data_IF_702486875730
#
_entry.id   IF_702486875730
#
_cell.length_a   1.000
_cell.length_b   1.000
_cell.length_c   1.000
_cell.angle_alpha   90.00
_cell.angle_beta   90.00
_cell.angle_gamma   90.00
#
_symmetry.space_group_name_H-M   'P 1'
#
loop_
_entity.id
_entity.type
_entity.pdbx_description
1 polymer ?
#
# COMPACT_ATOMS: atom_id res chain seq x y z
N UNK A 1 16.46 25.15 -9.43
CA UNK A 1 17.31 24.41 -8.45
C UNK A 1 17.35 22.67 -8.36
N UNK A 2 18.48 22.19 -8.30
CA UNK A 2 18.80 20.73 -8.96
C UNK A 2 17.32 20.06 -7.25
N UNK A 3 16.91 18.94 -8.02
CA UNK A 3 16.05 18.12 -7.09
C UNK A 3 16.61 17.68 -5.85
N UNK A 4 17.71 17.55 -6.52
CA UNK A 4 18.88 16.33 -5.07
C UNK A 4 19.06 17.61 -3.73
N UNK A 5 19.78 18.63 -4.25
CA UNK A 5 19.57 19.97 -2.99
C UNK A 5 18.54 19.93 -2.45
N UNK A 6 17.19 20.65 -2.71
CA UNK A 6 16.08 21.07 -1.95
C UNK A 6 15.55 19.26 -1.47
N UNK A 7 15.67 18.40 -1.71
CA UNK A 7 15.38 17.25 -0.48
C UNK A 7 16.36 17.49 -0.01
N UNK A 8 17.54 17.76 -0.03
CA UNK A 8 18.76 17.68 1.04
C UNK A 8 18.13 18.71 2.15
N UNK A 9 18.16 19.81 2.00
CA UNK A 9 17.77 20.75 2.67
C UNK A 9 16.44 20.96 3.28
N UNK A 10 15.46 20.06 2.91
CA UNK A 10 14.22 19.70 3.50
C UNK A 10 13.90 18.75 4.79
N UNK A 11 15.38 18.08 4.27
CA UNK A 11 15.13 16.29 4.96
C UNK A 11 14.62 16.96 6.34
N UNK A 12 15.75 17.51 7.36
CA UNK A 12 15.71 18.10 8.87
C UNK A 12 14.40 18.07 9.15
N UNK A 13 13.79 19.14 8.30
CA UNK A 13 12.35 20.06 8.75
C UNK A 13 11.13 18.49 8.69
N UNK A 14 11.45 17.81 7.57
CA UNK A 14 10.65 16.76 7.29
C UNK A 14 10.94 15.89 8.63
N UNK A 15 11.84 15.27 8.88
CA UNK A 15 12.30 14.20 10.28
C UNK A 15 11.44 15.05 11.79
N UNK A 16 11.48 16.13 11.64
CA UNK A 16 11.17 16.79 12.97
C UNK A 16 10.05 16.96 13.34
N UNK A 17 9.15 17.04 11.82
CA UNK A 17 7.64 17.24 11.35
C UNK A 17 7.28 15.52 11.93
N UNK A 18 7.65 14.75 11.24
CA UNK A 18 7.47 13.57 11.22
C UNK A 18 7.57 12.94 12.91
N UNK A 19 8.61 13.43 13.81
CA UNK A 19 8.35 13.00 15.41
C UNK A 19 7.04 14.08 15.80
N UNK A 20 7.08 15.10 15.75
CA UNK A 20 6.10 15.78 16.16
C UNK A 20 4.75 14.92 15.76
N UNK A 21 4.29 14.67 14.94
CA UNK A 21 3.29 13.79 13.87
C UNK A 21 3.33 12.64 15.37
N UNK A 22 3.99 11.93 15.37
CA UNK A 22 4.35 10.83 16.16
C UNK A 22 3.65 11.01 17.30
N UNK A 23 4.17 11.90 18.44
CA UNK A 23 4.32 12.47 19.49
C UNK A 23 2.58 12.52 19.84
N UNK A 24 2.39 14.10 18.86
CA UNK A 24 0.80 14.18 18.76
C UNK A 24 0.28 13.05 18.59
N UNK A 25 0.11 12.13 17.72
CA UNK A 25 -1.20 10.96 17.25
C UNK A 25 -0.64 10.68 19.45
N UNK A 26 0.39 9.46 19.63
CA UNK A 26 0.41 9.01 20.42
C UNK A 26 0.08 9.52 22.00
N UNK A 27 -0.09 11.19 21.84
CA UNK A 27 -0.40 11.94 23.09
C UNK A 27 -1.82 11.47 22.87
N UNK A 28 -2.63 12.25 21.90
CA UNK A 28 -4.20 12.14 21.51
C UNK A 28 -4.77 10.63 22.09
N UNK A 29 -4.25 9.27 21.22
CA UNK A 29 -4.41 7.89 21.47
C UNK A 29 -4.60 8.16 23.27
N UNK A 30 -3.54 8.44 24.05
CA UNK A 30 -3.52 7.90 25.34
C UNK A 30 -4.43 8.80 25.87
N UNK A 31 -4.63 10.06 25.43
CA UNK A 31 -6.04 10.56 26.07
C UNK A 31 -7.34 10.28 25.54
N UNK A 32 -7.35 9.23 24.72
CA UNK A 32 -8.87 8.30 24.57
C UNK A 32 -9.06 8.76 23.38
N UNK A 33 -8.56 9.27 22.46
CA UNK A 33 -8.62 9.64 20.81
C UNK A 33 -8.83 8.31 20.49
N UNK A 34 -10.08 7.92 19.60
CA UNK A 34 -10.22 6.54 18.38
C UNK A 34 -10.89 7.18 17.29
N UNK A 35 -10.73 6.78 16.41
CA UNK A 35 -10.97 6.79 15.05
C UNK A 35 -11.91 5.84 14.85
N UNK A 36 -13.45 6.41 14.52
CA UNK A 36 -14.48 5.07 14.73
C UNK A 36 -15.19 5.47 13.21
N UNK A 37 -15.61 3.60 12.64
CA UNK A 37 -16.02 3.93 11.38
C UNK A 37 -17.96 3.69 11.64
N UNK A 38 -18.71 4.19 11.05
CA UNK A 38 -20.16 3.70 11.02
C UNK A 38 -19.82 2.27 11.02
N UNK A 39 -19.43 1.45 10.06
CA UNK A 39 -18.97 -0.08 9.91
C UNK A 39 -18.92 -0.65 10.71
N UNK A 40 -19.84 -1.90 10.89
CA UNK A 40 -19.67 -3.12 11.63
C UNK A 40 -18.31 -4.10 11.11
N UNK A 41 -17.44 -3.72 9.95
CA UNK A 41 -17.02 -4.30 9.50
C UNK A 41 -15.48 -4.33 10.10
N UNK A 42 -14.85 -5.34 9.87
CA UNK A 42 -13.02 -5.34 10.28
C UNK A 42 -12.11 -5.28 9.48
N UNK A 43 -11.13 -4.44 10.04
CA UNK A 43 -9.68 -4.05 9.50
C UNK A 43 -8.74 -5.11 9.36
N UNK A 44 -7.97 -5.48 8.31
CA UNK A 44 -6.51 -6.32 8.67
C UNK A 44 -5.70 -5.16 8.05
N UNK A 45 -4.61 -4.45 9.21
CA UNK A 45 -3.76 -3.48 8.35
C UNK A 45 -2.65 -4.64 8.53
N UNK A 46 -1.74 -4.73 7.26
CA UNK A 46 -0.44 -4.89 6.56
C UNK A 46 0.43 -3.91 6.48
N UNK A 47 1.48 -3.88 6.93
CA UNK A 47 2.62 -3.11 6.69
C UNK A 47 4.37 -3.77 6.43
N UNK A 48 4.82 -4.11 5.45
CA UNK A 48 6.03 -4.56 5.32
C UNK A 48 7.18 -3.64 5.69
N UNK A 49 8.23 -3.90 6.25
CA UNK A 49 9.31 -3.48 6.93
C UNK A 49 10.54 -3.46 6.06
N UNK A 50 11.38 -3.23 5.89
CA UNK A 50 12.36 -3.52 4.84
C UNK A 50 14.04 -2.51 5.30
N UNK A 51 14.10 -1.39 5.23
CA UNK A 51 15.11 -0.71 5.19
C UNK A 51 14.96 0.63 6.00
N UNK A 52 13.64 0.72 6.85
CA UNK A 52 13.03 1.65 7.76
C UNK A 52 12.46 1.24 8.72
N UNK A 53 13.00 0.67 9.54
CA UNK A 53 12.07 0.47 10.75
C UNK A 53 11.94 1.48 11.38
N UNK A 54 12.60 2.66 11.64
CA UNK A 54 11.88 3.37 12.17
C UNK A 54 10.69 4.35 12.34
N UNK A 55 10.04 4.30 10.70
CA UNK A 55 9.11 4.32 10.40
C UNK A 55 8.08 3.91 10.66
N UNK A 56 8.37 2.28 11.32
CA UNK A 56 6.75 1.67 11.71
C UNK A 56 6.03 2.11 12.57
N UNK A 57 6.82 2.43 13.87
CA UNK A 57 5.65 3.60 15.11
C UNK A 57 5.08 4.83 14.59
N UNK A 58 5.30 5.35 13.72
CA UNK A 58 5.08 6.24 13.50
C UNK A 58 3.39 6.24 12.48
N UNK A 59 3.58 5.07 11.54
CA UNK A 59 2.60 4.36 11.20
C UNK A 59 1.44 4.07 12.18
N UNK A 60 2.14 3.02 13.11
CA UNK A 60 1.37 2.18 14.45
C UNK A 60 0.51 3.52 14.83
N UNK A 61 1.36 4.34 15.28
CA UNK A 61 0.66 5.78 15.84
C UNK A 61 -0.84 6.18 15.56
N UNK A 62 -0.83 5.97 14.12
CA UNK A 62 -1.90 5.79 13.64
C UNK A 62 -3.37 4.96 13.39
N UNK A 63 -2.44 3.60 13.63
CA UNK A 63 -3.65 2.62 13.34
C UNK A 63 -4.10 2.34 13.90
N UNK A 64 -2.95 2.15 15.24
CA UNK A 64 -4.08 2.04 16.73
C UNK A 64 -4.82 2.54 17.31
N UNK A 65 -5.06 3.58 16.50
CA UNK A 65 -6.02 4.90 17.07
C UNK A 65 -7.58 4.21 16.54
N UNK A 66 -7.19 3.66 15.24
CA UNK A 66 -8.55 3.19 14.54
C UNK A 66 -9.52 1.71 15.15
N UNK A 67 -10.13 1.80 15.88
CA UNK A 67 -11.21 1.41 16.62
C UNK A 67 -11.67 -0.29 15.74
N UNK A 68 -11.88 -0.23 14.49
CA UNK A 68 -12.24 -0.69 13.38
C UNK A 68 -11.44 -1.85 13.20
N UNK A 69 -10.13 -1.76 13.22
CA UNK A 69 -8.98 -2.52 13.12
C UNK A 69 -8.71 -3.27 14.16
N UNK A 70 -9.18 -4.79 13.74
CA UNK A 70 -8.96 -5.52 14.82
C UNK A 70 -7.38 -6.45 14.47
N UNK A 71 -6.61 -6.37 13.82
CA UNK A 71 -5.12 -7.08 13.71
C UNK A 71 -4.71 -5.92 12.69
N UNK A 72 -3.07 -6.14 13.16
CA UNK A 72 -2.43 -5.66 12.46
C UNK A 72 -0.87 -6.14 12.40
N UNK A 73 -0.60 -6.21 11.14
CA UNK A 73 1.07 -7.20 10.76
C UNK A 73 1.82 -6.53 10.68
N UNK A 74 2.71 -6.37 10.65
CA UNK A 74 4.06 -5.85 10.66
C UNK A 74 4.73 -7.08 10.19
N UNK A 75 5.34 -6.75 9.09
CA UNK A 75 6.32 -7.96 8.28
C UNK A 75 8.00 -7.45 7.78
N UNK A 76 8.92 -8.46 9.24
CA UNK A 76 9.93 -7.90 9.20
C UNK A 76 10.74 -8.28 8.17
N UNK A 77 10.78 -8.02 6.98
CA UNK A 77 11.05 -8.20 5.29
C UNK A 77 12.76 -8.44 5.44
N UNK A 78 13.59 -7.80 6.53
CA UNK A 78 14.99 -8.00 6.75
C UNK A 78 15.48 -8.65 7.88
N UNK A 79 15.54 -9.36 7.87
CA UNK A 79 15.66 -10.54 9.35
C UNK A 79 17.31 -10.19 10.18
N UNK A 80 18.48 -9.07 9.31
CA UNK A 80 19.01 -8.60 9.88
C UNK A 80 18.86 -7.28 10.41
N UNK A 81 17.61 -6.95 10.31
CA UNK A 81 17.29 -5.77 11.28
C UNK A 81 16.54 -6.47 12.35
N UNK A 82 16.96 -6.05 13.48
CA UNK A 82 16.09 -6.71 15.08
C UNK A 82 14.88 -5.37 15.21
N UNK A 83 13.75 -5.69 14.65
CA UNK A 83 12.65 -4.52 14.59
C UNK A 83 12.14 -4.14 15.77
N UNK A 84 11.80 -4.96 16.96
CA UNK A 84 11.35 -5.04 17.95
C UNK A 84 12.16 -3.97 19.02
N UNK A 85 13.63 -3.75 18.50
CA UNK A 85 14.64 -2.50 18.85
C UNK A 85 13.81 -0.83 18.42
N UNK A 86 12.69 -0.88 17.55
CA UNK A 86 12.46 0.42 16.98
C UNK A 86 10.89 0.53 16.96
N UNK A 87 10.31 -0.32 17.69
CA UNK A 87 8.91 -0.58 18.11
C UNK A 87 8.36 0.07 19.38
N UNK A 88 7.81 0.94 19.48
CA UNK A 88 7.68 1.54 21.20
C UNK A 88 6.22 1.76 20.97
N UNK A 89 5.57 1.02 20.15
CA UNK A 89 3.89 1.22 19.94
C UNK A 89 3.76 0.15 20.44
N UNK A 90 2.67 -0.33 21.46
CA UNK A 90 2.26 -1.34 21.94
C UNK A 90 0.79 -1.36 21.85
N UNK A 91 0.35 -2.58 21.32
CA UNK A 91 -1.03 -2.93 21.25
C UNK A 91 -1.17 -4.10 21.14
N UNK A 92 -2.06 -4.81 21.64
CA UNK A 92 -2.39 -6.74 21.43
C UNK A 92 -2.81 -6.81 20.01
N UNK A 93 -3.62 -6.13 18.88
CA UNK A 93 -3.48 -6.41 17.89
C UNK A 93 -2.40 -6.61 17.16
N UNK A 94 -1.22 -6.16 17.51
CA UNK A 94 0.06 -6.09 16.69
C UNK A 94 0.56 -7.12 16.56
N UNK A 95 1.07 -8.03 15.94
CA UNK A 95 1.67 -9.13 15.14
C UNK A 95 2.55 -8.70 14.32
N UNK A 96 3.77 -9.33 14.84
CA UNK A 96 5.22 -9.17 13.87
C UNK A 96 5.43 -10.32 13.26
N UNK A 97 5.89 -10.58 11.82
CA UNK A 97 6.33 -11.70 11.44
C UNK A 97 7.19 -11.76 10.74
N UNK A 98 8.42 -12.36 11.64
CA UNK A 98 9.82 -12.40 10.63
C UNK A 98 10.03 -13.21 9.73
N UNK A 99 10.51 -12.68 8.33
CA UNK A 99 10.74 -13.55 7.26
C UNK A 99 12.12 -14.19 7.93
N UNK A 100 12.40 -15.71 7.13
CA UNK A 100 13.43 -16.11 7.61
C UNK A 100 14.55 -15.97 6.47
N UNK A 101 14.29 -14.34 5.41
CA UNK A 101 15.09 -14.30 4.57
C UNK A 101 14.90 -13.29 4.15
N UNK A 102 15.53 -12.09 3.52
CA UNK A 102 15.03 -10.82 2.60
C UNK A 102 14.20 -11.23 2.21
N UNK A 103 12.95 -10.76 2.29
CA UNK A 103 11.76 -10.62 0.85
C UNK A 103 11.58 -9.58 0.62
N UNK A 104 11.02 -9.64 -0.95
CA UNK A 104 10.32 -8.28 -1.14
C UNK A 104 8.70 -8.03 -0.53
N UNK A 105 8.60 -6.56 -1.06
CA UNK A 105 7.29 -6.02 -0.14
C UNK A 105 5.87 -7.03 -0.55
N UNK A 106 6.14 -7.74 -1.81
CA UNK A 106 4.83 -8.58 -2.41
C UNK A 106 5.03 -9.71 -1.16
N UNK A 107 5.79 -10.02 -0.16
CA UNK A 107 5.15 -10.82 0.74
C UNK A 107 3.83 -10.57 1.59
N UNK A 108 3.74 -9.30 1.31
CA UNK A 108 2.16 -8.83 1.58
C UNK A 108 0.93 -9.68 1.55
N UNK A 109 0.81 -10.00 0.17
CA UNK A 109 -0.27 -10.77 -0.18
C UNK A 109 -0.11 -12.08 0.29
N UNK A 110 0.85 -12.73 0.71
CA UNK A 110 1.07 -13.98 0.93
C UNK A 110 0.52 -13.99 2.05
N UNK A 111 1.12 -12.66 2.85
CA UNK A 111 0.41 -12.71 4.75
C UNK A 111 -1.25 -12.39 4.44
N UNK A 112 -1.83 -11.74 3.71
CA UNK A 112 -2.86 -11.32 3.18
C UNK A 112 -3.98 -12.83 3.18
N UNK A 113 -3.49 -13.93 2.49
CA UNK A 113 -4.17 -14.63 2.49
C UNK A 113 -4.67 -15.56 4.12
N UNK A 114 -3.82 -15.49 4.84
CA UNK A 114 -4.16 -15.30 6.43
C UNK A 114 -4.34 -14.44 7.51
N UNK A 115 -4.94 -13.51 6.92
CA UNK A 115 -5.06 -12.27 7.40
C UNK A 115 -6.74 -12.67 8.36
N UNK A 116 -7.13 -12.35 9.94
CA UNK A 116 -8.16 -12.28 10.09
C UNK A 116 -9.69 -12.05 9.76
N UNK A 117 -9.25 -10.57 8.74
CA UNK A 117 -10.57 -10.56 8.45
C UNK A 117 -10.32 -10.40 6.53
N UNK A 118 -11.38 -10.44 6.39
CA UNK A 118 -11.72 -10.20 4.95
C UNK A 118 -11.10 -8.91 4.03
N UNK A 119 -11.02 -7.76 4.79
CA UNK A 119 -10.78 -6.02 4.29
C UNK A 119 -9.69 -6.28 5.04
N UNK A 120 -8.52 -5.72 4.07
CA UNK A 120 -7.07 -5.39 4.10
C UNK A 120 -6.68 -4.29 3.85
N UNK A 121 -5.79 -3.42 4.50
CA UNK A 121 -5.09 -2.17 4.15
C UNK A 121 -3.52 -2.41 4.34
N UNK A 122 -2.81 -2.31 3.21
CA UNK A 122 -1.72 -2.21 3.07
C UNK A 122 -0.85 -0.90 3.18
N UNK A 123 -0.05 -0.98 4.07
CA UNK A 123 0.53 0.56 4.09
C UNK A 123 2.02 0.21 3.59
N UNK A 124 2.75 0.85 2.70
CA UNK A 124 4.31 0.93 2.93
C UNK A 124 5.16 2.04 3.85
N UNK A 125 6.57 1.47 4.00
CA UNK A 125 6.73 1.90 5.42
C UNK A 125 7.32 3.15 4.64
N UNK A 126 7.05 4.10 4.21
CA UNK A 126 7.14 5.36 3.39
C UNK A 126 6.59 6.07 3.90
N UNK A 127 5.16 6.50 3.79
CA UNK A 127 3.89 6.73 4.34
C UNK A 127 3.53 6.84 5.30
N UNK A 128 3.28 7.65 5.73
CA UNK A 128 2.29 8.13 7.19
C UNK A 128 0.88 8.59 7.38
N UNK A 129 -0.34 7.81 6.86
CA UNK A 129 -1.61 8.33 6.60
C UNK A 129 -1.74 8.13 8.23
N UNK A 130 -2.68 9.27 8.22
CA UNK A 130 -3.70 9.84 9.48
C UNK A 130 -4.73 8.39 10.06
N UNK A 131 -5.03 8.32 10.85
CA UNK A 131 -6.20 7.32 11.34
C UNK A 131 -7.49 7.85 10.31
N UNK A 132 -7.79 9.38 9.92
CA UNK A 132 -9.07 9.41 9.51
C UNK A 132 -9.04 9.45 7.95
N UNK A 133 -7.94 9.21 7.24
CA UNK A 133 -6.80 8.75 5.54
C UNK A 133 -7.27 7.44 6.20
N UNK A 134 -6.30 6.37 7.14
CA UNK A 134 -6.90 5.03 6.97
C UNK A 134 -8.47 4.65 7.48
N UNK A 135 -9.52 5.09 7.81
CA UNK A 135 -10.71 5.19 7.74
C UNK A 135 -11.57 5.30 6.15
N UNK A 136 -11.03 6.53 5.79
CA UNK A 136 -11.38 7.15 4.37
C UNK A 136 -11.23 6.50 3.38
N UNK A 137 -10.27 5.25 3.36
CA UNK A 137 -9.62 3.95 2.35
C UNK A 137 -10.94 2.45 2.67
N UNK A 138 -10.81 2.56 3.81
CA UNK A 138 -11.30 1.44 4.75
C UNK A 138 -12.91 1.49 4.22
N UNK A 139 -13.56 2.65 4.27
CA UNK A 139 -14.99 3.09 4.10
C UNK A 139 -15.51 2.79 2.65
N UNK A 140 -14.25 3.25 1.56
CA UNK A 140 -13.77 2.89 0.36
C UNK A 140 -14.42 1.90 -0.06
N UNK A 141 -13.78 0.75 0.20
CA UNK A 141 -13.56 -0.26 0.14
C UNK A 141 -14.73 -1.18 0.34
N UNK A 142 -15.15 -0.65 1.51
CA UNK A 142 -16.52 -1.37 1.54
C UNK A 142 -17.45 -1.28 1.40
N UNK A 143 -17.55 0.22 0.60
CA UNK A 143 -18.87 1.25 -0.28
C UNK A 143 -18.90 0.27 -1.64
N UNK A 144 -17.52 -0.16 -2.67
CA UNK A 144 -17.13 -0.70 -3.45
C UNK A 144 -16.03 -1.88 -3.34
N UNK A 145 -16.79 -2.85 -3.02
CA UNK A 145 -15.55 -4.10 -2.65
C UNK A 145 -15.01 -4.80 -3.83
N UNK A 146 -15.61 -4.80 -4.68
CA UNK A 146 -15.25 -5.52 -6.60
C UNK A 146 -14.14 -4.68 -7.40
N UNK A 147 -13.36 -3.40 -6.38
CA UNK A 147 -12.61 -2.42 -6.89
C UNK A 147 -12.04 -2.47 -5.73
N UNK A 148 -9.93 -2.15 -6.36
CA UNK A 148 -9.23 -2.44 -5.27
C UNK A 148 -9.24 -0.14 -5.07
N UNK A 149 -8.65 0.18 -3.87
CA UNK A 149 -9.11 1.41 -3.72
C UNK A 149 -7.13 1.93 -3.20
N UNK A 150 -6.46 3.49 -3.42
CA UNK A 150 -6.01 3.72 -3.11
C UNK A 150 -5.54 5.26 -2.79
N UNK A 151 -5.25 5.63 -2.70
CA UNK A 151 -4.54 7.48 -2.43
C UNK A 151 -3.29 7.80 -3.31
N UNK A 152 -2.89 7.02 -3.89
CA UNK A 152 -1.93 7.44 -5.43
C UNK A 152 -1.92 6.48 -6.54
N UNK A 153 -1.61 6.95 -7.25
CA UNK A 153 -1.52 5.94 -8.39
C UNK A 153 -1.30 6.21 -9.97
N UNK A 154 -0.54 5.82 -11.25
CA UNK A 154 -0.13 5.81 -11.91
C UNK A 154 -1.02 5.01 -13.33
N UNK A 155 -1.06 6.40 -14.53
CA UNK A 155 -2.06 6.09 -15.65
C UNK A 155 -0.82 6.03 -17.00
N UNK A 156 -1.13 5.06 -17.18
CA UNK A 156 -0.20 4.09 -18.56
C UNK A 156 -0.58 4.82 -20.08
N UNK A 157 -0.07 4.95 -20.82
CA UNK A 157 -0.43 5.42 -21.91
C UNK A 157 -0.37 3.81 -22.52
N UNK A 158 -1.04 3.64 -23.65
CA UNK A 158 -0.82 2.57 -24.88
C UNK A 158 0.11 2.29 -25.59
N UNK A 159 1.27 1.14 -25.56
CA UNK A 159 1.77 1.29 -26.61
C UNK A 159 1.86 0.63 -28.02
N UNK A 160 2.54 1.55 -28.73
CA UNK A 160 3.59 1.84 -28.91
C UNK A 160 4.25 3.41 -28.40
N UNK A 161 3.16 4.13 -28.17
CA UNK A 161 3.74 5.44 -28.27
C UNK A 161 4.44 5.92 -27.17
N UNK A 162 5.65 5.88 -26.87
CA UNK A 162 6.85 6.70 -26.31
C UNK A 162 5.68 6.71 -25.18
N UNK A 163 5.90 5.96 -23.61
CA UNK A 163 5.35 5.76 -22.63
C UNK A 163 4.94 6.70 -21.95
N UNK A 164 3.77 7.28 -22.30
CA UNK A 164 3.25 8.47 -21.34
C UNK A 164 2.68 8.22 -19.86
N UNK A 165 3.78 8.08 -18.82
CA UNK A 165 3.49 8.11 -18.07
C UNK A 165 2.80 9.18 -17.52
N UNK A 166 1.93 8.79 -15.91
CA UNK A 166 1.22 10.02 -15.29
C UNK A 166 1.08 9.31 -14.06
N UNK A 167 1.80 10.27 -12.68
CA UNK A 167 1.65 9.66 -11.50
C UNK A 167 0.64 10.74 -11.10
N UNK A 168 -0.52 9.81 -10.85
CA UNK A 168 -1.74 10.92 -10.02
C UNK A 168 -1.54 10.84 -8.83
N UNK A 169 -1.72 12.36 -7.97
CA UNK A 169 -1.77 11.88 -6.47
C UNK A 169 -2.52 13.14 -6.24
N UNK A 170 -3.51 13.06 -4.90
CA UNK A 170 -4.36 14.23 -4.24
C UNK A 170 -5.63 14.39 -5.56
N UNK A 171 -6.35 13.68 -6.18
CA UNK A 171 -7.09 13.84 -7.44
C UNK A 171 -8.21 14.45 -6.80
N UNK A 172 -8.89 15.71 -7.07
CA UNK A 172 -10.19 15.94 -7.08
C UNK A 172 -11.73 15.28 -6.42
N UNK A 173 -11.36 13.95 -6.95
CA UNK A 173 -12.44 13.30 -6.66
C UNK A 173 -11.67 12.06 -6.81
N UNK A 174 -12.85 10.75 -7.05
CA UNK A 174 -12.25 9.10 -7.45
C UNK A 174 -11.88 9.57 -9.40
N UNK A 175 -10.71 8.68 -9.25
CA UNK A 175 -10.19 8.89 -10.24
C UNK A 175 -9.59 6.92 -10.67
N UNK A 176 -9.90 6.70 -11.60
CA UNK A 176 -9.52 4.69 -12.29
C UNK A 176 -7.77 5.39 -12.62
N UNK A 177 -6.91 4.60 -11.81
CA UNK A 177 -5.78 4.07 -12.40
C UNK A 177 -5.19 2.83 -12.57
N UNK A 178 -4.26 2.81 -13.55
CA UNK A 178 -3.77 1.27 -14.23
C UNK A 178 -2.73 0.67 -12.53
N UNK A 179 -1.89 1.54 -12.03
CA UNK A 179 -1.29 0.84 -11.09
C UNK A 179 -1.82 1.71 -9.66
N UNK A 180 -1.51 1.20 -8.32
CA UNK A 180 -1.64 2.01 -7.15
C UNK A 180 -0.18 2.21 -6.53
N UNK A 181 0.19 3.20 -5.66
CA UNK A 181 0.97 3.70 -4.89
C UNK A 181 0.57 3.84 -3.42
N UNK A 182 1.72 3.47 -2.93
CA UNK A 182 1.83 3.78 -1.11
C UNK A 182 1.17 3.11 -0.41
N UNK A 183 -0.23 3.63 -0.21
CA UNK A 183 -1.22 2.50 1.01
C UNK A 183 -2.50 2.46 -0.15
N UNK A 184 -2.81 1.11 -0.03
CA UNK A 184 -4.08 0.63 -1.11
C UNK A 184 -4.88 -0.71 -0.33
N UNK A 185 -6.29 -0.36 -0.24
CA UNK A 185 -7.38 -1.13 0.23
C UNK A 185 -7.83 -2.50 -1.09
N UNK A 186 -7.84 -3.33 -0.80
CA UNK A 186 -8.65 -4.69 -1.00
C UNK A 186 -9.07 -5.88 -0.25
N UNK A 187 -9.88 -6.73 -0.66
CA UNK A 187 -10.49 -8.04 -0.16
C UNK A 187 -9.51 -8.98 -0.20
N UNK A 188 -9.88 -10.23 0.76
CA UNK A 188 -9.00 -10.97 0.30
C UNK A 188 -9.14 -11.92 -1.17
N UNK A 189 -10.36 -11.60 -1.68
CA UNK A 189 -10.91 -12.22 -2.54
C UNK A 189 -10.19 -11.47 -3.79
N UNK A 190 -9.52 -10.29 -4.07
CA UNK A 190 -8.43 -9.57 -5.03
C UNK A 190 -7.25 -10.12 -4.64
N UNK A 191 -6.90 -10.74 -3.51
CA UNK A 191 -5.46 -11.52 -3.54
C UNK A 191 -5.56 -12.83 -4.27
N UNK A 192 -6.95 -13.34 -4.17
CA UNK A 192 -6.76 -15.14 -4.83
C UNK A 192 -7.04 -14.47 -6.53
N UNK A 193 -7.29 -13.35 -6.74
CA UNK A 193 -7.45 -13.06 -8.45
C UNK A 193 -5.96 -12.39 -8.53
N UNK A 194 -4.81 -11.85 -7.78
CA UNK A 194 -3.50 -11.28 -7.82
C UNK A 194 -2.96 -12.47 -7.41
N UNK A 195 -2.82 -13.81 -7.63
CA UNK A 195 -2.23 -15.02 -7.37
C UNK A 195 -2.47 -15.77 -8.68
N UNK A 196 -3.87 -15.71 -9.07
CA UNK A 196 -4.54 -16.47 -10.31
C UNK A 196 -3.56 -15.56 -11.43
N UNK A 197 -3.92 -14.29 -11.55
CA UNK A 197 -2.69 -13.53 -12.46
C UNK A 197 -1.39 -13.75 -12.41
N UNK A 198 -0.48 -13.51 -11.21
CA UNK A 198 0.77 -14.19 -11.34
C UNK A 198 0.79 -15.46 -11.90
N UNK A 199 0.30 -16.10 -12.22
CA UNK A 199 0.27 -17.79 -12.21
C UNK A 199 -0.02 -17.43 -13.85
N UNK A 200 -0.91 -16.63 -14.53
CA UNK A 200 -1.43 -16.50 -16.00
C UNK A 200 -0.10 -15.45 -16.42
N UNK A 201 0.63 -14.81 -15.85
CA UNK A 201 2.06 -14.48 -16.01
C UNK A 201 3.19 -15.05 -16.00
N UNK A 202 3.41 -15.84 -15.64
CA UNK A 202 4.19 -16.85 -15.23
C UNK A 202 5.28 -16.44 -14.61
N UNK A 203 5.01 -15.46 -13.08
CA UNK A 203 5.70 -14.98 -12.55
C UNK A 203 5.75 -15.28 -10.79
N UNK A 204 6.79 -15.70 -10.30
CA UNK A 204 6.50 -16.19 -9.16
C UNK A 204 6.43 -14.71 -8.08
N UNK A 205 5.79 -14.69 -6.99
CA UNK A 205 5.71 -13.00 -6.08
C UNK A 205 6.99 -12.61 -6.02
N UNK A 206 7.68 -13.54 -5.76
CA UNK A 206 9.03 -12.78 -5.59
C UNK A 206 10.00 -11.78 -6.17
N UNK A 207 9.63 -12.08 -7.37
CA UNK A 207 9.96 -11.82 -8.98
C UNK A 207 10.03 -10.46 -9.67
N UNK A 208 8.41 -9.93 -8.44
CA UNK A 208 7.89 -8.44 -9.35
C UNK A 208 8.75 -7.23 -8.72
N UNK A 209 10.21 -7.60 -8.60
CA UNK A 209 10.99 -6.35 -8.36
C UNK A 209 10.62 -4.92 -7.70
N UNK A 210 9.41 -4.89 -6.95
CA UNK A 210 8.76 -3.73 -5.95
C UNK A 210 7.34 -3.16 -6.93
N UNK A 211 6.72 -4.09 -8.18
CA UNK A 211 6.09 -3.47 -8.68
C UNK A 211 4.78 -4.52 -8.48
N UNK A 212 4.69 -4.97 -7.58
CA UNK A 212 3.29 -5.86 -6.63
C UNK A 212 2.44 -5.32 -6.64
N UNK A 213 2.23 -4.32 -6.61
CA UNK A 213 0.96 -2.93 -6.53
C UNK A 213 0.29 -2.91 -7.85
N UNK A 214 0.81 -3.70 -8.92
CA UNK A 214 0.75 -3.43 -10.74
C UNK A 214 -0.36 -4.79 -10.88
N UNK A 215 -0.03 -5.73 -10.43
CA UNK A 215 -1.32 -6.77 -10.43
C UNK A 215 -2.21 -6.53 -9.94
N UNK A 216 -1.75 -6.46 -8.77
CA UNK A 216 -3.03 -6.31 -7.18
C UNK A 216 -4.06 -5.17 -7.74
N UNK A 217 -3.67 -3.92 -8.69
CA UNK A 217 -4.45 -2.91 -9.87
C UNK A 217 -5.52 -3.55 -10.50
N UNK A 218 -5.14 -4.77 -10.81
CA UNK A 218 -5.91 -5.80 -11.90
C UNK A 218 -6.42 -6.88 -11.28
N UNK A 219 -6.41 -6.74 -9.85
CA UNK A 219 -7.57 -7.76 -9.44
C UNK A 219 -8.94 -7.75 -9.16
N UNK A 220 -9.15 -6.46 -9.11
CA UNK A 220 -10.73 -5.80 -9.04
C UNK A 220 -11.72 -6.81 -10.44
N UNK A 221 -12.91 -6.11 -10.36
CA UNK A 221 -13.48 -6.13 -12.06
C UNK A 221 -13.58 -5.16 -12.75
N UNK A 222 -12.77 -4.05 -12.31
CA UNK A 222 -12.49 -2.62 -12.92
C UNK A 222 -11.29 -2.41 -12.71
N UNK A 223 -11.30 -1.01 -13.35
CA UNK A 223 -10.01 -0.30 -12.34
C UNK A 223 -9.70 -0.25 -11.27
N UNK A 224 -8.34 0.01 -10.96
CA UNK A 224 -8.05 0.50 -9.52
C UNK A 224 -8.85 1.87 -9.09
N UNK A 225 -8.87 2.49 -8.34
CA UNK A 225 -9.69 3.83 -7.82
C UNK A 225 -8.84 4.35 -6.96
N UNK A 226 -8.34 5.75 -7.05
CA UNK A 226 -7.88 6.33 -6.39
C UNK A 226 -9.10 7.26 -5.58
N UNK A 227 -8.36 8.08 -4.47
CA UNK A 227 -9.54 9.23 -3.49
C UNK A 227 -8.96 10.00 -3.13
N UNK A 228 -9.45 11.11 -2.86
CA UNK A 228 -8.54 11.83 -2.37
C UNK A 228 -9.30 12.09 -0.68
N UNK A 229 -8.17 12.24 -0.06
CA UNK A 229 -8.05 12.11 1.40
C UNK A 229 -7.27 13.09 1.78
N UNK A 230 -6.84 13.91 0.90
CA UNK A 230 -5.70 14.96 1.63
C UNK A 230 -4.47 14.62 1.06
N UNK A 231 -3.73 15.32 1.68
CA UNK A 231 -2.46 15.06 1.87
C UNK A 231 -1.37 14.39 2.54
N UNK A 232 -1.14 13.12 1.72
CA UNK A 232 -0.40 11.81 2.93
C UNK A 232 1.41 12.13 3.11
N UNK A 233 1.49 12.51 4.62
CA UNK A 233 3.26 12.84 4.65
C UNK A 233 3.88 11.65 4.73
N UNK A 234 5.17 12.06 3.79
CA UNK A 234 5.63 10.95 3.22
C UNK A 234 7.31 10.67 3.96
N UNK A 235 8.10 9.95 4.21
CA UNK A 235 9.30 10.06 4.63
C UNK A 235 10.29 10.75 3.76
N UNK A 236 11.34 11.40 4.26
CA UNK A 236 12.68 12.26 4.01
C UNK A 236 13.35 11.14 2.96
N UNK A 237 13.65 9.51 3.14
CA UNK A 237 14.13 8.90 2.25
C UNK A 237 13.48 8.18 0.97
N UNK A 238 12.01 8.75 0.47
CA UNK A 238 11.18 7.93 -0.41
C UNK A 238 11.76 8.21 -2.01
N UNK A 239 12.82 9.37 -2.00
CA UNK A 239 13.27 9.81 -3.22
C UNK A 239 15.00 9.78 -3.16
N UNK A 240 15.62 8.74 -2.33
CA UNK A 240 16.92 8.42 -1.97
C UNK A 240 17.51 7.45 -2.58
N UNK A 241 18.54 7.52 -3.85
CA UNK A 241 18.39 6.68 -4.59
C UNK A 241 18.62 5.04 -4.22
N UNK A 242 19.29 4.77 -3.07
CA UNK A 242 19.73 3.68 -2.64
C UNK A 242 18.54 3.03 -2.03
N UNK A 243 17.87 3.47 -1.65
CA UNK A 243 16.51 3.18 -0.78
C UNK A 243 15.04 3.42 -1.76
N UNK A 244 14.75 4.04 -2.84
CA UNK A 244 13.56 4.21 -3.40
C UNK A 244 13.73 3.06 -4.94
N UNK A 245 12.98 2.20 -4.75
CA UNK A 245 13.18 1.13 -5.97
C UNK A 245 12.78 2.36 -7.07
N UNK A 246 12.06 3.10 -7.41
CA UNK A 246 11.36 3.36 -8.33
C UNK A 246 12.82 4.12 -9.20
N UNK A 247 13.72 4.64 -8.56
CA UNK A 247 14.86 5.10 -8.96
C UNK A 247 15.91 4.09 -9.54
N UNK A 248 15.93 3.27 -9.55
CA UNK A 248 16.28 1.78 -10.31
C UNK A 248 16.53 1.79 -12.08
N UNK A 249 17.21 1.69 -12.64
CA UNK A 249 17.44 1.29 -14.04
C UNK A 249 16.46 0.03 -14.47
N UNK A 250 15.26 0.48 -15.28
CA UNK A 250 14.53 -0.89 -16.22
C UNK A 250 13.31 -0.23 -15.09
N UNK A 251 13.28 0.27 -14.33
CA UNK A 251 11.82 0.01 -13.11
C UNK A 251 10.32 0.71 -14.26
N UNK A 252 10.50 1.49 -14.93
CA UNK A 252 9.59 2.04 -15.37
C UNK A 252 9.50 1.24 -16.91
N UNK A 253 10.03 1.03 -17.06
CA UNK A 253 9.93 -0.27 -18.55
C UNK A 253 9.52 -1.54 -18.32
N UNK A 254 9.72 -1.80 -17.00
CA UNK A 254 9.43 -3.40 -16.15
C UNK A 254 7.98 -3.18 -15.47
N UNK A 255 7.51 -2.10 -14.88
CA UNK A 255 5.74 -1.56 -14.77
C UNK A 255 5.43 -1.58 -16.34
N UNK A 256 5.74 -0.65 -17.09
CA UNK A 256 4.89 -0.67 -17.86
C UNK A 256 4.44 -1.97 -19.19
N UNK A 257 5.58 -2.57 -18.83
CA UNK A 257 5.50 -4.11 -19.61
C UNK A 257 4.29 -5.06 -19.01
N UNK A 258 4.53 -5.08 -17.79
CA UNK A 258 3.77 -5.58 -16.56
C UNK A 258 2.27 -4.94 -16.61
N UNK A 259 1.97 -3.70 -16.50
CA UNK A 259 0.48 -3.28 -16.90
C UNK A 259 -0.39 -3.86 -18.24
N UNK A 260 0.74 -3.80 -19.06
CA UNK A 260 -0.02 -3.95 -20.50
C UNK A 260 -0.56 -5.51 -20.46
N UNK A 261 0.56 -6.68 -19.86
CA UNK A 261 0.01 -7.86 -19.38
C UNK A 261 -1.22 -8.30 -18.49
N UNK A 262 -1.47 -7.22 -17.71
CA UNK A 262 -2.23 -7.22 -16.71
C UNK A 262 -3.79 -6.84 -17.38
N UNK A 263 -3.80 -5.60 -18.00
CA UNK A 263 -4.81 -5.24 -18.97
C UNK A 263 -5.20 -6.25 -19.62
N UNK A 264 -4.46 -6.85 -20.15
CA UNK A 264 -4.80 -7.92 -21.23
C UNK A 264 -5.64 -9.26 -20.65
N UNK A 265 -4.70 -9.34 -19.89
CA UNK A 265 -5.39 -11.06 -18.77
C UNK A 265 -6.92 -10.29 -18.03
N UNK A 266 -6.64 -8.93 -17.19
CA UNK A 266 -8.00 -8.49 -17.33
C UNK A 266 -9.24 -8.39 -18.01
N UNK A 267 -8.88 -7.76 -19.12
CA UNK A 267 -10.03 -7.98 -20.46
C UNK A 267 -10.30 -9.20 -20.34
N UNK A 268 -9.29 -10.09 -20.86
CA UNK A 268 -10.22 -11.35 -21.65
C UNK A 268 -10.87 -12.45 -20.01
N UNK A 269 -10.65 -11.72 -18.89
CA UNK A 269 -11.52 -12.44 -17.61
C UNK A 269 -12.58 -12.03 -17.70
N UNK A 270 -13.53 -10.69 -18.57
CA UNK A 270 -14.24 -9.98 -18.43
C UNK A 270 -15.09 -9.97 -19.28
N UNK A 271 -14.48 -10.32 -20.95
CA UNK A 271 -14.94 -10.41 -21.70
C UNK A 271 -15.85 -11.65 -22.34
N UNK A 272 -16.00 -12.53 -21.37
CA UNK A 272 -17.30 -13.40 -21.43
C UNK A 272 -18.00 -13.73 -20.72
N UNK A 273 -18.47 -12.49 -19.97
CA UNK A 273 -20.07 -12.39 -19.25
C UNK A 273 -19.86 -12.87 -17.80
N UNK A 274 -20.88 -12.19 -16.88
CA UNK A 274 -21.18 -12.89 -15.70
C UNK A 274 -20.97 -14.66 -15.84
N UNK A 275 -20.02 -14.98 -15.12
CA UNK A 275 -19.99 -16.24 -15.07
C UNK A 275 -20.99 -16.45 -13.63
N UNK A 276 -21.51 -17.78 -14.30
CA UNK A 276 -22.71 -18.35 -13.30
C UNK A 276 -22.76 -18.58 -11.85
N UNK A 277 -21.63 -18.17 -11.39
CA UNK A 277 -21.16 -18.75 -10.11
C UNK A 277 -21.26 -17.20 -9.23
N UNK A 278 -21.73 -16.00 -10.10
CA UNK A 278 -22.49 -14.34 -9.23
C UNK A 278 -23.89 -14.45 -8.73
N UNK A 279 -24.95 -15.27 -8.93
CA UNK A 279 -25.71 -15.10 -8.69
C UNK A 279 -26.14 -16.47 -7.36
#
# INVERSE_FOLDING_TARGET
MNPSVAHRVLAPVRRLRNRLLHVGRMVAYRLGYRCRTADAARLTVIMPSYARPRNIDLILSSVVACDFVSEIIVSNNNPAVPLEQFLHVHDPRIRIVHQPRRTPASVRFELSRHAAERWIVAIDDDVFPSSRQVRSLFERLVAAPHAVHGYGGEIWGDPPAKATYRAVRWPRGTVAVDSLMWAFAYTRDHVETYFDMLAQLGIENAELNSSEDVPLSFAGRGPALIHNAGRICRCPSDSEPEVATWMRPGFFEHRRELVARCRAIQAARYAGGPTSRDR
#
